data_IF_153890454062
#
_entry.id   IF_153890454062
#
_cell.length_a   1.000
_cell.length_b   1.000
_cell.length_c   1.000
_cell.angle_alpha   90.00
_cell.angle_beta   90.00
_cell.angle_gamma   90.00
#
_symmetry.space_group_name_H-M   'P 1'
#
loop_
_entity.id
_entity.type
_entity.pdbx_description
1 polymer ?
#
# COMPACT_ATOMS: atom_id res chain seq x y z
N UNK A 1 17.81 4.18 7.72
CA UNK A 1 17.85 5.17 6.66
C UNK A 1 16.72 5.49 5.91
N UNK A 2 16.02 5.54 6.07
CA UNK A 2 14.36 6.80 5.60
C UNK A 2 14.21 6.10 3.91
N UNK A 3 13.94 4.87 3.41
CA UNK A 3 14.51 5.07 2.18
C UNK A 3 13.62 5.61 1.17
N UNK A 4 12.57 5.79 1.37
CA UNK A 4 11.16 5.90 0.09
C UNK A 4 10.73 7.56 0.30
N UNK A 5 11.23 8.18 1.23
CA UNK A 5 9.96 9.73 1.44
C UNK A 5 11.41 10.65 2.34
N UNK A 6 12.48 10.19 2.81
CA UNK A 6 12.78 11.44 2.60
C UNK A 6 12.98 11.91 4.36
N UNK A 7 11.69 11.47 5.12
CA UNK A 7 11.17 12.24 6.19
C UNK A 7 11.47 11.05 7.88
N UNK A 8 11.07 11.49 8.56
CA UNK A 8 11.09 11.26 10.12
C UNK A 8 9.50 10.63 9.95
N UNK A 9 10.01 9.49 11.47
CA UNK A 9 8.46 8.47 11.48
C UNK A 9 7.46 9.66 12.06
N UNK A 10 7.63 10.53 12.83
CA UNK A 10 6.72 11.22 13.06
C UNK A 10 5.87 12.00 12.20
N UNK A 11 6.48 12.79 11.07
CA UNK A 11 6.05 12.99 9.71
C UNK A 11 5.15 12.47 8.86
N UNK A 12 5.94 11.00 8.90
CA UNK A 12 5.62 9.59 8.13
C UNK A 12 3.77 9.53 8.88
N UNK A 13 3.82 9.32 10.07
CA UNK A 13 2.53 9.02 10.85
C UNK A 13 1.69 10.18 10.53
N UNK A 14 2.16 11.91 10.41
CA UNK A 14 1.15 12.77 10.32
C UNK A 14 0.86 12.61 8.60
N UNK A 15 1.84 12.28 8.15
CA UNK A 15 0.61 12.30 6.51
C UNK A 15 -0.11 11.32 6.51
N UNK A 16 0.20 10.20 7.20
CA UNK A 16 -0.79 9.21 7.26
C UNK A 16 -2.21 9.85 7.66
N UNK A 17 -1.95 10.33 9.05
CA UNK A 17 -3.17 10.85 9.58
C UNK A 17 -3.95 11.88 9.10
N UNK A 18 -3.06 12.00 7.95
CA UNK A 18 -4.17 13.57 7.32
C UNK A 18 -4.68 13.06 5.50
N UNK A 19 -4.28 11.82 5.25
CA UNK A 19 -4.23 11.32 4.06
C UNK A 19 -5.61 11.01 3.79
N UNK A 20 -6.33 11.51 3.29
CA UNK A 20 -8.04 11.06 3.38
C UNK A 20 -8.20 9.78 2.77
N UNK A 21 -7.79 9.52 1.97
CA UNK A 21 -7.68 8.29 1.22
C UNK A 21 -7.59 6.84 2.27
N UNK A 22 -7.17 6.78 3.36
CA UNK A 22 -6.58 6.02 4.28
C UNK A 22 -7.02 6.28 5.81
N UNK A 23 -8.28 7.65 6.04
CA UNK A 23 -8.70 7.46 6.53
C UNK A 23 -10.05 7.28 6.80
N UNK A 24 -10.67 7.02 5.15
CA UNK A 24 -12.27 6.56 5.09
C UNK A 24 -12.63 5.26 6.04
N UNK A 25 -13.61 4.69 6.54
CA UNK A 25 -14.04 3.76 7.08
C UNK A 25 -14.21 2.99 6.24
N UNK A 26 -13.58 1.38 6.21
CA UNK A 26 -14.32 0.60 5.47
C UNK A 26 -15.29 -0.29 5.63
N UNK A 27 -16.41 -0.54 4.86
CA UNK A 27 -17.83 -0.54 5.65
C UNK A 27 -18.80 -1.38 4.46
N UNK A 28 -17.83 -1.48 2.83
CA UNK A 28 -18.82 -2.26 1.96
C UNK A 28 -17.16 -2.74 1.76
N UNK A 29 -17.97 -3.95 0.38
CA UNK A 29 -16.73 -4.59 -0.25
C UNK A 29 -16.27 -3.78 -1.18
N UNK A 30 -17.00 -2.47 -1.68
CA UNK A 30 -16.12 -1.59 -2.50
C UNK A 30 -15.08 -1.09 -1.76
N UNK A 31 -15.63 -0.68 -0.37
CA UNK A 31 -14.40 0.27 0.05
C UNK A 31 -13.09 -0.39 0.50
N UNK A 32 -12.81 -2.35 0.50
CA UNK A 32 -12.36 -3.09 0.47
C UNK A 32 -11.11 -2.88 -0.72
N UNK A 33 -12.52 -2.89 -2.25
CA UNK A 33 -11.34 -3.28 -3.55
C UNK A 33 -10.83 -1.90 -3.95
N UNK A 34 -11.38 -0.92 -3.05
CA UNK A 34 -10.77 0.15 -3.51
C UNK A 34 -8.96 0.25 -2.76
N UNK A 35 -9.67 -0.06 -1.53
CA UNK A 35 -7.70 0.20 -0.34
C UNK A 35 -6.80 -0.87 -0.56
N UNK A 36 -7.38 -1.90 -1.74
CA UNK A 36 -6.46 -3.11 -1.70
C UNK A 36 -6.26 -2.93 -3.29
N UNK A 37 -6.72 -2.08 -3.92
CA UNK A 37 -6.49 -1.53 -5.36
C UNK A 37 -4.83 -1.76 -5.69
N UNK A 38 -4.18 -1.00 -4.70
CA UNK A 38 -2.11 -0.37 -4.94
C UNK A 38 -1.79 -1.46 -3.93
N UNK A 39 -0.47 -1.47 -3.81
CA UNK A 39 0.89 -1.75 -2.61
C UNK A 39 0.50 -0.70 -1.93
N UNK A 40 1.54 -1.19 -0.75
CA UNK A 40 1.52 0.06 0.45
C UNK A 40 2.84 0.83 0.04
N UNK A 41 3.53 0.59 -1.00
CA UNK A 41 4.52 1.59 -1.49
C UNK A 41 3.65 2.90 -2.66
N UNK A 42 2.57 2.32 -3.40
CA UNK A 42 1.77 3.52 -3.71
C UNK A 42 0.83 4.35 -3.50
N UNK A 43 0.42 3.43 -2.30
CA UNK A 43 0.24 4.25 -1.25
C UNK A 43 0.61 5.59 -0.89
N UNK A 44 2.06 4.92 -0.21
CA UNK A 44 3.10 6.10 0.59
C UNK A 44 3.57 6.94 -0.51
N UNK A 45 3.63 6.61 -1.99
CA UNK A 45 4.01 8.06 -2.77
C UNK A 45 3.04 8.33 -3.12
N UNK A 46 1.70 8.11 -2.92
CA UNK A 46 -0.13 9.02 -3.07
C UNK A 46 -0.04 9.97 -1.82
N UNK A 47 0.33 9.67 -0.89
CA UNK A 47 0.80 10.72 0.17
C UNK A 47 1.72 11.56 0.00
N UNK A 48 2.86 11.17 -0.17
CA UNK A 48 3.89 12.07 -0.09
C UNK A 48 3.99 13.39 -1.60
N UNK A 49 3.18 12.66 -2.88
CA UNK A 49 3.73 13.47 -4.14
C UNK A 49 2.07 13.72 -4.90
N UNK A 50 0.66 13.42 -3.97
CA UNK A 50 -0.20 13.57 -4.94
C UNK A 50 -0.58 12.14 -5.80
N UNK A 51 -2.02 12.54 -6.40
CA UNK A 51 -2.30 11.69 -7.73
C UNK A 51 -1.60 12.01 -8.91
N UNK A 52 -1.27 11.02 -10.06
CA UNK A 52 0.05 11.46 -10.73
C UNK A 52 1.06 11.48 -10.75
N UNK A 53 2.03 11.28 -9.39
CA UNK A 53 3.24 11.01 -9.03
C UNK A 53 4.11 10.73 -10.02
N UNK A 54 3.93 9.72 -10.34
CA UNK A 54 4.66 8.96 -11.35
C UNK A 54 4.89 10.11 -13.12
N UNK A 55 4.29 10.89 -13.09
CA UNK A 55 4.52 11.52 -14.11
C UNK A 55 5.93 13.15 -13.83
N UNK A 56 5.57 12.96 -12.55
CA UNK A 56 7.01 13.89 -11.70
C UNK A 56 8.06 13.51 -11.33
N UNK A 57 7.67 12.19 -10.66
CA UNK A 57 9.16 10.97 -10.20
C UNK A 57 8.54 9.96 -10.52
N UNK A 58 8.84 9.92 -12.02
CA UNK A 58 9.47 8.39 -12.64
C UNK A 58 10.23 7.45 -12.08
N UNK A 59 10.89 7.73 -11.28
CA UNK A 59 11.83 6.96 -10.40
C UNK A 59 11.16 6.33 -9.10
N UNK A 60 9.75 6.77 -8.86
CA UNK A 60 9.19 5.93 -7.86
C UNK A 60 8.15 5.53 -8.78
N UNK A 61 7.78 5.12 -9.83
CA UNK A 61 6.66 4.21 -10.84
C UNK A 61 7.11 2.69 -10.10
N UNK A 62 8.59 2.17 -10.03
CA UNK A 62 8.94 1.12 -10.07
C UNK A 62 8.79 1.27 -8.30
N UNK A 63 8.46 -0.17 -8.41
CA UNK A 63 9.16 -0.45 -6.71
C UNK A 63 10.77 -0.60 -6.70
N UNK A 64 11.53 0.03 -5.55
CA UNK A 64 13.19 -0.26 -5.45
C UNK A 64 13.07 -1.61 -5.00
N UNK A 65 13.97 -2.26 -5.53
CA UNK A 65 14.46 -3.48 -5.39
C UNK A 65 14.88 -3.92 -4.02
N UNK A 66 15.52 -3.08 -2.96
CA UNK A 66 14.83 -3.41 -1.36
C UNK A 66 13.35 -3.10 -0.71
N UNK A 67 12.10 -3.44 -1.57
CA UNK A 67 10.91 -3.21 -1.00
C UNK A 67 10.36 -4.21 -0.51
N UNK A 68 10.45 -5.83 -1.30
CA UNK A 68 10.22 -6.94 -0.65
C UNK A 68 10.94 -7.24 1.04
N UNK A 69 12.58 -6.73 0.98
CA UNK A 69 13.01 -6.90 2.12
C UNK A 69 12.08 -6.19 3.16
N UNK A 70 12.10 -4.80 3.12
CA UNK A 70 11.41 -3.93 3.51
C UNK A 70 10.17 -4.62 4.58
N UNK A 71 9.53 -5.08 3.73
CA UNK A 71 7.99 -5.58 4.01
C UNK A 71 8.33 -6.74 4.95
N UNK A 72 9.48 -7.34 4.70
CA UNK A 72 9.85 -9.00 5.51
C UNK A 72 9.71 -8.44 6.43
N UNK A 73 10.64 -7.59 6.94
CA UNK A 73 11.10 -7.04 8.02
C UNK A 73 10.13 -6.11 8.93
N UNK A 74 8.81 -5.44 8.05
CA UNK A 74 7.78 -4.60 8.83
C UNK A 74 6.82 -6.08 9.42
N UNK A 75 6.46 -7.07 8.61
CA UNK A 75 5.71 -7.70 9.33
C UNK A 75 5.94 -8.94 10.11
N UNK A 76 7.80 -9.30 10.24
CA UNK A 76 8.10 -9.45 11.52
C UNK A 76 8.44 -8.89 12.62
N UNK A 77 8.21 -7.78 12.37
CA UNK A 77 8.61 -6.31 13.15
C UNK A 77 7.01 -7.17 14.62
N UNK A 78 5.84 -6.96 13.58
CA UNK A 78 4.77 -6.49 13.81
C UNK A 78 4.16 -8.55 14.37
N UNK A 79 4.83 -9.50 14.18
CA UNK A 79 4.40 -10.92 14.50
C UNK A 79 3.20 -11.31 13.17
N UNK A 80 3.52 -10.55 12.26
CA UNK A 80 2.34 -10.98 10.73
C UNK A 80 2.76 -11.74 10.13
N UNK A 81 1.98 -12.50 8.97
CA UNK A 81 2.44 -13.44 8.34
C UNK A 81 2.14 -12.98 7.00
N UNK A 82 1.48 -11.69 6.87
CA UNK A 82 1.63 -11.24 5.34
C UNK A 82 0.94 -10.33 5.39
N UNK A 83 0.55 -9.41 4.27
CA UNK A 83 0.18 -8.50 4.05
C UNK A 83 -1.37 -8.72 2.71
N UNK A 84 -2.36 -7.87 3.25
CA UNK A 84 -3.79 -8.25 2.77
C UNK A 84 -3.55 -7.94 0.96
N UNK A 85 -3.56 -8.64 0.66
CA UNK A 85 -3.80 -8.52 -1.19
C UNK A 85 -5.13 -9.00 -1.48
N UNK A 86 -6.13 -8.14 -1.92
CA UNK A 86 -7.41 -8.26 -2.83
C UNK A 86 -7.11 -9.27 -4.31
N UNK A 87 -6.94 -10.39 -3.43
CA UNK A 87 -6.99 -11.12 -4.88
C UNK A 87 -8.51 -11.20 -5.27
N UNK A 88 -8.77 -11.19 -6.34
CA UNK A 88 -9.92 -11.79 -7.23
C UNK A 88 -10.40 -12.48 -7.24
N UNK A 89 -11.36 -13.50 -6.52
CA UNK A 89 -11.64 -14.84 -6.37
C UNK A 89 -12.59 -15.13 -7.59
N UNK A 90 -11.86 -15.21 -8.56
CA UNK A 90 -12.79 -15.53 -9.71
C UNK A 90 -11.49 -16.90 -10.27
N UNK A 91 -11.80 -17.95 -9.92
CA UNK A 91 -11.73 -19.31 -11.15
C UNK A 91 -11.33 -20.13 -10.65
N UNK A 92 -12.44 -21.19 -10.02
CA UNK A 92 -12.16 -22.76 -9.76
C UNK A 92 -13.57 -23.10 -8.92
N UNK A 93 -14.89 -22.56 -8.77
CA UNK A 93 -15.73 -23.30 -8.93
C UNK A 93 -16.04 -24.19 -9.87
N UNK A 94 -15.33 -25.18 -9.68
CA UNK A 94 -15.80 -26.54 -10.85
C UNK A 94 -17.30 -26.87 -10.56
N UNK A 95 -18.62 -26.51 -11.32
CA UNK A 95 -19.96 -26.75 -11.12
C UNK A 95 -19.30 -28.19 -12.01
N UNK A 96 -20.09 -29.35 -10.63
CA UNK A 96 -19.97 -30.64 -11.23
C UNK A 96 -21.26 -30.73 -11.49
N UNK A 97 -21.35 -30.64 -12.59
CA UNK A 97 -22.78 -31.42 -12.80
C UNK A 97 -23.27 -32.87 -12.71
#
# INVERSE_FOLDING_TARGET
>A
MSIYGNTTIENAQQLVRNFHPLQQPISTTDDIVFFSHENIYHWAMLALYGETYWLIHPECEKLPDSYEKWVENALSRYSLDDCYEFMSKNNNVTNKA
#
